data_IF_516068092201
#
_entry.id   IF_516068092201
#
_cell.length_a   1.000
_cell.length_b   1.000
_cell.length_c   1.000
_cell.angle_alpha   90.00
_cell.angle_beta   90.00
_cell.angle_gamma   90.00
#
_symmetry.space_group_name_H-M   'P 1'
#
loop_
_entity.id
_entity.type
_entity.pdbx_description
1 polymer ?
#
# COMPACT_ATOMS: atom_id res chain seq x y z
N UNK A 1 18.51 11.89 16.02
CA UNK A 1 17.17 10.76 14.68
C UNK A 1 18.21 10.83 13.41
N UNK A 2 18.38 10.16 13.10
CA UNK A 2 18.86 9.81 11.35
C UNK A 2 17.71 10.16 10.75
N UNK A 3 17.41 10.99 9.53
CA UNK A 3 15.78 10.93 8.64
C UNK A 3 16.11 9.88 7.65
N UNK A 4 14.73 8.78 7.96
CA UNK A 4 14.28 8.05 7.04
C UNK A 4 13.68 8.96 5.66
N UNK A 5 13.39 8.23 4.69
CA UNK A 5 12.78 8.44 3.81
C UNK A 5 11.56 7.66 3.36
N UNK A 6 10.25 8.55 2.94
CA UNK A 6 9.27 7.92 2.66
C UNK A 6 9.16 7.43 1.42
N UNK A 7 8.76 6.31 0.50
CA UNK A 7 8.85 6.33 -0.77
C UNK A 7 7.36 5.58 -1.16
N UNK A 8 6.71 6.38 -2.49
CA UNK A 8 5.14 5.55 -2.31
C UNK A 8 5.23 5.27 -3.66
N UNK A 9 4.62 4.22 -4.42
CA UNK A 9 4.39 3.83 -5.64
C UNK A 9 2.71 3.83 -6.09
N UNK A 10 2.56 5.08 -7.03
CA UNK A 10 1.12 5.26 -7.66
C UNK A 10 1.47 4.69 -8.62
N UNK A 11 0.60 4.53 -8.75
CA UNK A 11 -0.45 4.54 -10.61
C UNK A 11 -1.65 3.16 -10.50
N UNK A 12 -2.18 3.00 -11.63
CA UNK A 12 -3.30 2.45 -12.35
C UNK A 12 -3.07 1.07 -11.65
N UNK A 13 -4.19 0.16 -11.87
CA UNK A 13 -3.97 -0.95 -11.80
C UNK A 13 -3.38 -1.88 -12.73
N UNK A 14 -2.68 -2.77 -12.51
CA UNK A 14 -1.56 -3.51 -13.65
C UNK A 14 -0.48 -2.86 -14.18
N UNK A 15 -0.13 -1.32 -13.33
CA UNK A 15 0.77 -0.61 -13.92
C UNK A 15 2.49 -1.51 -13.07
N UNK A 16 2.79 -2.33 -12.17
CA UNK A 16 3.54 -3.23 -12.08
C UNK A 16 3.84 -2.61 -9.94
N UNK A 17 2.90 -1.66 -9.82
CA UNK A 17 3.68 -1.27 -8.06
C UNK A 17 4.03 -2.23 -7.75
N UNK A 18 3.16 -3.34 -7.62
CA UNK A 18 4.09 -4.34 -6.77
C UNK A 18 5.21 -5.14 -6.61
N UNK A 19 5.41 -5.39 -8.13
CA UNK A 19 6.73 -5.67 -8.42
C UNK A 19 7.47 -4.80 -8.49
N UNK A 20 7.14 -3.62 -8.66
CA UNK A 20 8.30 -2.39 -8.30
C UNK A 20 9.05 -2.38 -7.04
N UNK A 21 7.82 -2.45 -5.98
CA UNK A 21 8.59 -2.45 -4.59
C UNK A 21 9.00 -3.63 -4.15
N UNK A 22 8.86 -4.62 -4.36
CA UNK A 22 9.32 -5.52 -4.30
C UNK A 22 10.94 -5.77 -4.99
N UNK A 23 11.16 -5.58 -5.97
CA UNK A 23 12.59 -4.90 -6.47
C UNK A 23 13.64 -4.28 -5.35
N UNK A 24 12.63 -3.01 -5.49
CA UNK A 24 13.27 -2.34 -4.53
C UNK A 24 13.30 -2.68 -3.31
N UNK A 25 12.73 -3.58 -2.60
CA UNK A 25 12.98 -4.19 -1.28
C UNK A 25 14.39 -5.29 -1.43
N UNK A 26 14.15 -5.97 -2.51
CA UNK A 26 15.61 -6.62 -2.87
C UNK A 26 16.49 -6.39 -3.01
N UNK A 27 16.93 -5.15 -3.59
CA UNK A 27 17.67 -4.02 -3.98
C UNK A 27 18.26 -3.52 -2.69
N UNK A 28 17.81 -2.94 -2.09
CA UNK A 28 17.54 -2.34 -0.20
C UNK A 28 18.21 -3.51 0.48
N UNK A 29 18.18 -4.92 0.59
CA UNK A 29 18.53 -5.96 1.31
C UNK A 29 19.59 -6.13 0.66
N UNK A 30 20.10 -6.47 -0.59
CA UNK A 30 21.54 -6.47 -1.09
C UNK A 30 22.15 -5.41 -0.65
N UNK A 31 22.03 -4.31 -0.14
CA UNK A 31 22.66 -3.12 0.27
C UNK A 31 23.36 -3.07 1.25
N UNK A 32 22.28 -3.85 2.13
CA UNK A 32 22.23 -4.00 3.87
C UNK A 32 21.65 -2.73 4.13
N UNK A 33 20.71 -2.00 3.85
CA UNK A 33 20.04 -0.89 4.12
C UNK A 33 18.59 -1.34 4.50
N UNK A 34 18.07 -0.75 6.11
CA UNK A 34 17.41 -1.63 7.09
C UNK A 34 15.92 -0.99 6.13
N UNK A 35 15.08 -1.22 5.89
CA UNK A 35 13.50 -1.30 5.30
C UNK A 35 12.61 -1.42 6.34
N UNK A 36 10.84 -0.37 6.21
CA UNK A 36 9.87 -1.28 6.27
C UNK A 36 8.73 -1.23 5.04
N UNK A 37 8.45 -2.23 4.56
CA UNK A 37 7.28 -2.08 4.10
C UNK A 37 5.82 -2.00 4.27
N UNK A 38 4.96 -1.10 3.65
CA UNK A 38 3.71 -1.03 3.85
C UNK A 38 2.90 -1.06 2.44
N UNK A 39 1.67 -1.11 2.73
CA UNK A 39 0.59 -0.75 1.67
C UNK A 39 -0.85 -0.04 1.97
N UNK A 40 -1.83 0.71 1.53
CA UNK A 40 -2.52 1.63 1.82
C UNK A 40 -3.73 1.04 0.53
N UNK A 41 -4.74 0.83 0.82
CA UNK A 41 -5.41 0.00 1.95
C UNK A 41 -4.89 -1.13 2.24
N UNK A 42 -4.73 -1.54 4.11
CA UNK A 42 -4.79 -2.93 4.06
C UNK A 42 -3.22 -3.06 5.00
N UNK A 43 -2.31 -1.91 5.45
CA UNK A 43 -1.43 -2.01 6.64
C UNK A 43 -1.41 -2.43 7.76
N UNK A 44 -2.83 -2.24 7.91
CA UNK A 44 -2.92 -2.81 9.74
C UNK A 44 -4.31 -3.60 9.52
N UNK A 45 -4.40 -4.38 10.87
CA UNK A 45 -5.32 -5.35 10.61
C UNK A 45 -6.97 -4.94 10.17
N UNK A 46 -7.34 -3.43 10.57
CA UNK A 46 -8.49 -2.68 10.21
C UNK A 46 -8.20 -2.08 8.80
N UNK A 47 -7.54 -1.77 8.23
CA UNK A 47 -7.37 -1.90 6.79
C UNK A 47 -7.92 -3.17 6.25
N UNK A 48 -7.22 -4.06 6.33
CA UNK A 48 -7.69 -5.12 5.85
C UNK A 48 -8.80 -5.61 5.32
N UNK A 49 -9.68 -5.53 6.96
CA UNK A 49 -11.17 -5.49 7.01
C UNK A 49 -11.63 -4.40 6.28
N UNK A 50 -11.10 -3.08 5.96
CA UNK A 50 -12.04 -2.23 5.31
C UNK A 50 -11.90 -2.69 3.57
N UNK A 51 -10.97 -3.31 3.34
CA UNK A 51 -10.24 -3.17 2.20
C UNK A 51 -10.74 -5.10 1.26
N UNK A 52 -11.53 -5.39 2.28
CA UNK A 52 -12.46 -6.96 2.20
C UNK A 52 -13.63 -6.29 1.39
N UNK A 53 -14.01 -5.31 2.64
CA UNK A 53 -15.30 -4.93 2.31
C UNK A 53 -15.39 -4.07 1.24
N UNK A 54 -14.49 -3.04 0.46
CA UNK A 54 -14.25 -2.41 -0.52
C UNK A 54 -14.14 -3.06 -1.68
N UNK A 55 -13.79 -4.51 -1.64
CA UNK A 55 -12.88 -5.77 -2.87
C UNK A 55 -14.43 -6.74 -2.50
N UNK A 56 -15.23 -6.67 -1.93
CA UNK A 56 -16.00 -7.82 -1.86
C UNK A 56 -17.74 -7.82 -1.65
N UNK A 57 -18.02 -6.45 -1.40
CA UNK A 57 -19.06 -6.16 -1.38
C UNK A 57 -19.56 -4.78 -2.47
N UNK A 58 -19.81 -5.24 -3.49
CA UNK A 58 -19.96 -4.12 -4.25
C UNK A 58 -21.38 -3.22 -4.26
N UNK A 59 -22.09 -3.89 -3.47
CA UNK A 59 -23.79 -3.14 -3.01
C UNK A 59 -23.54 -2.26 -1.59
N UNK A 60 -22.22 -1.85 -1.31
CA UNK A 60 -22.13 -1.28 -0.31
C UNK A 60 -22.04 0.09 -0.73
N UNK A 61 -22.93 1.09 -0.34
CA UNK A 61 -23.15 2.24 -0.91
C UNK A 61 -21.62 3.03 0.09
N UNK A 62 -20.80 3.85 -0.35
CA UNK A 62 -19.60 4.47 0.23
C UNK A 62 -20.02 5.86 -0.57
N UNK A 63 -19.79 7.08 1.03
CA UNK A 63 -19.80 7.96 -0.01
C UNK A 63 -18.78 8.37 -0.40
N UNK A 64 -18.57 8.99 -1.73
CA UNK A 64 -17.11 9.64 -2.14
C UNK A 64 -16.16 10.32 -1.36
N UNK A 65 -17.20 11.20 0.07
CA UNK A 65 -15.86 11.28 0.86
C UNK A 65 -15.19 10.61 1.81
N UNK A 66 -16.22 9.50 2.18
CA UNK A 66 -15.35 8.11 2.58
C UNK A 66 -14.51 7.79 1.56
N UNK A 67 -14.82 7.29 0.17
CA UNK A 67 -13.65 6.86 -1.12
C UNK A 67 -12.44 7.53 -0.78
N UNK A 68 -12.63 8.59 -0.56
CA UNK A 68 -11.23 9.28 -0.59
C UNK A 68 -10.48 9.58 0.84
N UNK A 69 -11.03 9.12 1.34
CA UNK A 69 -10.22 8.89 2.65
C UNK A 69 -9.50 7.48 3.14
N UNK A 70 -9.78 6.22 1.99
CA UNK A 70 -9.41 5.52 2.38
C UNK A 70 -8.37 4.89 1.54
#
# INVERSE_FOLDING_TARGET
>A
MSKGRLISFEGLDGAGKTTQMELLGQWLESQHIPYVRTREPGGTPLGVEIRQLLLNRPELEITPLAEAFL
#
